data_IF_917288283812
#
_entry.id   IF_917288283812
#
_cell.length_a   1.000
_cell.length_b   1.000
_cell.length_c   1.000
_cell.angle_alpha   90.00
_cell.angle_beta   90.00
_cell.angle_gamma   90.00
#
_symmetry.space_group_name_H-M   'P 1'
#
loop_
_entity.id
_entity.type
_entity.pdbx_description
1 polymer ?
#
# COMPACT_ATOMS: atom_id res chain seq x y z
N UNK A 1 -24.06 -8.40 51.92
CA UNK A 1 -24.07 -9.07 50.63
C UNK A 1 -25.03 -8.31 49.90
N UNK A 2 -24.15 -6.74 49.36
CA UNK A 2 -24.94 -6.01 48.55
C UNK A 2 -23.46 -4.93 48.16
N UNK A 3 -22.25 -4.96 48.08
CA UNK A 3 -21.39 -4.73 47.53
C UNK A 3 -19.95 -5.38 46.42
N UNK A 4 -20.57 -6.42 45.67
CA UNK A 4 -20.13 -7.08 44.50
C UNK A 4 -20.15 -7.12 43.27
N UNK A 5 -21.62 -6.51 43.39
CA UNK A 5 -22.24 -6.62 41.78
C UNK A 5 -21.88 -4.93 40.82
N UNK A 6 -21.57 -4.39 41.02
CA UNK A 6 -21.60 -3.07 40.59
C UNK A 6 -20.00 -2.71 39.51
N UNK A 7 -18.99 -3.75 39.57
CA UNK A 7 -18.16 -3.62 39.09
C UNK A 7 -17.73 -4.56 37.55
N UNK A 8 -18.70 -5.10 37.42
CA UNK A 8 -18.47 -6.64 36.12
C UNK A 8 -19.17 -5.35 34.82
N UNK A 9 -20.01 -4.45 34.74
CA UNK A 9 -20.46 -4.01 34.21
C UNK A 9 -20.05 -2.69 33.13
N UNK A 10 -18.86 -2.63 33.55
CA UNK A 10 -18.12 -1.02 32.84
C UNK A 10 -16.62 -1.58 31.87
N UNK A 11 -16.53 -3.09 31.86
CA UNK A 11 -15.87 -3.55 30.83
C UNK A 11 -15.86 -4.59 29.43
N UNK A 12 -17.32 -3.64 29.52
CA UNK A 12 -17.77 -4.45 28.10
C UNK A 12 -18.14 -3.44 26.66
N UNK A 13 -17.94 -2.23 26.84
CA UNK A 13 -18.10 -0.98 26.47
C UNK A 13 -17.30 -0.38 25.06
N UNK A 14 -15.88 -0.72 25.87
CA UNK A 14 -14.61 0.11 25.14
C UNK A 14 -13.94 -0.74 24.18
N UNK A 15 -14.69 -1.80 23.33
CA UNK A 15 -13.80 -2.69 22.00
C UNK A 15 -14.98 -1.76 20.97
N UNK A 16 -15.83 -1.78 20.74
CA UNK A 16 -16.88 -1.76 19.87
C UNK A 16 -16.49 -0.64 18.87
N UNK A 17 -15.44 0.29 19.06
CA UNK A 17 -15.44 1.76 18.53
C UNK A 17 -13.97 1.99 17.68
N UNK A 18 -13.55 0.96 17.77
CA UNK A 18 -11.97 0.94 16.67
C UNK A 18 -12.48 0.44 15.41
N UNK A 19 -13.51 -0.38 15.06
CA UNK A 19 -13.70 0.14 13.82
C UNK A 19 -13.49 1.21 12.84
N UNK A 20 -12.45 1.33 12.32
CA UNK A 20 -11.68 2.57 11.88
C UNK A 20 -12.15 2.50 10.84
N UNK A 21 -12.74 3.68 10.54
CA UNK A 21 -13.33 4.32 9.61
C UNK A 21 -12.04 4.41 8.30
N UNK A 22 -11.79 3.29 7.64
CA UNK A 22 -11.49 2.99 6.43
C UNK A 22 -11.87 3.85 5.47
N UNK A 23 -11.43 5.01 5.08
CA UNK A 23 -11.76 5.66 3.59
C UNK A 23 -12.39 4.79 2.69
N UNK A 24 -13.35 4.93 2.03
CA UNK A 24 -13.89 3.97 1.17
C UNK A 24 -12.87 4.40 0.00
N UNK A 25 -12.44 2.62 -0.83
CA UNK A 25 -11.28 2.75 -1.51
C UNK A 25 -12.11 4.31 -2.42
N UNK A 26 -11.47 4.83 -3.14
CA UNK A 26 -11.85 5.96 -4.55
C UNK A 26 -10.33 5.25 -5.92
N UNK A 27 -11.35 4.26 -6.54
CA UNK A 27 -10.07 4.47 -7.60
C UNK A 27 -10.23 5.60 -8.85
N UNK A 28 -11.34 6.38 -8.71
CA UNK A 28 -11.22 7.54 -9.73
C UNK A 28 -10.37 8.14 -8.75
N UNK A 29 -10.05 9.04 -7.68
CA UNK A 29 -9.52 9.60 -7.22
C UNK A 29 -7.91 9.52 -7.26
N UNK A 30 -7.68 8.32 -7.16
CA UNK A 30 -6.27 7.85 -7.02
C UNK A 30 -5.91 7.18 -8.45
N UNK A 31 -6.81 7.47 -9.47
CA UNK A 31 -6.56 7.75 -10.57
C UNK A 31 -6.04 9.04 -11.31
N UNK A 32 -6.89 9.93 -10.81
CA UNK A 32 -7.06 11.77 -11.02
C UNK A 32 -5.37 11.91 -10.46
N UNK A 33 -5.26 11.49 -9.40
CA UNK A 33 -3.95 11.84 -8.42
C UNK A 33 -2.63 11.49 -9.21
N UNK A 34 -2.51 10.21 -9.76
CA UNK A 34 -1.32 9.77 -10.96
C UNK A 34 -1.64 10.98 -12.06
N UNK A 35 -2.41 11.75 -13.27
CA UNK A 35 -2.73 12.01 -13.62
C UNK A 35 -2.04 13.40 -13.50
N UNK A 36 -2.90 14.00 -12.46
CA UNK A 36 -2.01 15.14 -11.79
C UNK A 36 -0.45 15.57 -11.48
N UNK A 37 0.09 14.22 -10.92
CA UNK A 37 1.17 14.22 -10.63
C UNK A 37 1.83 13.56 -11.48
N UNK A 38 1.91 13.00 -12.40
CA UNK A 38 2.36 12.10 -13.34
C UNK A 38 3.62 12.13 -13.44
N UNK A 39 4.52 13.99 -13.45
CA UNK A 39 6.14 14.06 -13.60
C UNK A 39 6.69 13.24 -12.08
N UNK A 40 5.83 13.56 -11.12
CA UNK A 40 6.30 12.95 -9.65
C UNK A 40 6.42 12.04 -9.25
N UNK A 41 5.48 10.91 -10.52
CA UNK A 41 5.74 9.83 -10.73
C UNK A 41 6.68 8.80 -11.06
N UNK A 42 7.19 9.70 -12.17
CA UNK A 42 8.16 9.51 -12.85
C UNK A 42 9.23 9.60 -12.35
N UNK A 43 9.23 10.93 -11.86
CA UNK A 43 10.70 11.08 -10.74
C UNK A 43 10.92 10.61 -9.48
N UNK A 44 10.04 9.70 -9.18
CA UNK A 44 10.34 9.03 -7.75
C UNK A 44 10.99 7.79 -8.39
N UNK A 45 9.94 6.71 -9.46
CA UNK A 45 10.75 5.87 -9.72
C UNK A 45 11.92 5.80 -10.40
N UNK A 46 12.16 7.09 -11.25
CA UNK A 46 13.96 7.06 -11.50
C UNK A 46 14.90 7.44 -10.21
N UNK A 47 14.21 8.18 -9.28
CA UNK A 47 15.42 8.18 -8.14
C UNK A 47 15.49 7.29 -7.05
N UNK A 48 14.07 6.31 -6.63
CA UNK A 48 14.19 4.92 -6.16
C UNK A 48 15.13 3.76 -6.58
N UNK A 49 14.86 3.77 -7.59
CA UNK A 49 15.65 2.80 -8.59
C UNK A 49 16.84 3.21 -9.40
N UNK A 50 17.45 4.31 -9.12
CA UNK A 50 18.61 4.53 -9.13
C UNK A 50 19.28 4.21 -7.51
N UNK A 51 18.91 4.93 -6.72
CA UNK A 51 19.28 4.64 -5.69
C UNK A 51 19.14 3.07 -5.12
N UNK A 52 18.42 2.29 -5.66
CA UNK A 52 18.56 0.78 -5.39
C UNK A 52 19.56 0.27 -5.89
N UNK A 53 19.23 0.19 -7.10
CA UNK A 53 21.00 0.05 -7.88
C UNK A 53 22.02 0.11 -7.68
N UNK A 54 21.97 1.52 -7.41
CA UNK A 54 23.79 2.08 -7.04
C UNK A 54 24.46 1.49 -5.86
N UNK A 55 22.78 1.20 -4.56
CA UNK A 55 23.61 0.84 -3.52
C UNK A 55 23.25 -0.41 -2.98
N UNK A 56 23.12 -1.59 -4.51
CA UNK A 56 23.06 -3.08 -4.25
C UNK A 56 21.85 -3.39 -3.08
N UNK A 57 20.47 -2.83 -3.58
CA UNK A 57 19.50 -2.62 -2.33
C UNK A 57 18.39 -3.56 -2.95
N UNK A 58 18.21 -4.97 -2.26
CA UNK A 58 16.99 -5.83 -3.15
C UNK A 58 15.59 -5.68 -2.14
N UNK A 59 15.90 -4.65 -1.33
CA UNK A 59 14.35 -4.15 -0.67
C UNK A 59 14.54 -3.24 0.56
N UNK A 60 14.24 -2.23 0.16
CA UNK A 60 14.02 -0.93 0.93
C UNK A 60 12.41 0.02 1.22
N UNK A 61 12.33 0.09 2.40
CA UNK A 61 10.96 0.77 2.74
C UNK A 61 11.20 2.48 3.56
N UNK A 62 11.10 3.15 2.82
CA UNK A 62 11.01 4.33 3.22
C UNK A 62 10.14 5.13 3.56
N UNK A 63 10.14 6.23 4.94
CA UNK A 63 11.13 5.80 5.87
C UNK A 63 11.49 5.10 6.62
N UNK A 64 10.89 3.92 6.91
CA UNK A 64 10.82 2.75 7.54
C UNK A 64 12.56 2.47 8.02
N UNK A 65 12.66 2.07 7.26
CA UNK A 65 14.26 1.54 7.43
C UNK A 65 15.80 2.63 7.22
N UNK A 66 15.60 3.97 6.78
CA UNK A 66 16.29 4.86 6.94
C UNK A 66 17.12 5.55 8.53
N UNK A 67 17.58 4.46 9.06
CA UNK A 67 18.31 4.39 10.20
C UNK A 67 20.26 4.90 9.99
N UNK A 68 20.82 5.22 11.08
CA UNK A 68 21.78 5.51 11.23
C UNK A 68 23.00 5.86 10.48
N UNK A 69 24.23 5.22 9.72
CA UNK A 69 24.90 5.91 8.74
C UNK A 69 24.69 6.01 7.40
N UNK A 70 23.32 5.27 6.60
CA UNK A 70 22.49 5.31 6.05
C UNK A 70 21.89 6.76 5.59
N UNK A 71 20.96 7.38 6.42
CA UNK A 71 20.27 8.51 6.54
C UNK A 71 21.26 9.35 6.47
N UNK A 72 22.43 9.36 6.88
CA UNK A 72 23.00 10.86 6.19
C UNK A 72 24.07 10.87 4.99
N UNK A 73 24.33 9.45 4.60
CA UNK A 73 25.13 9.03 3.31
C UNK A 73 23.80 9.48 2.25
N UNK A 74 22.87 9.19 2.14
CA UNK A 74 21.69 9.20 1.05
C UNK A 74 20.94 10.55 1.83
N UNK A 75 21.17 11.33 2.73
CA UNK A 75 19.68 12.20 2.86
C UNK A 75 19.50 12.93 1.62
N UNK A 76 20.36 13.39 0.70
CA UNK A 76 19.62 14.65 -0.63
C UNK A 76 18.63 13.66 -1.46
N UNK A 77 19.20 12.17 -1.68
CA UNK A 77 17.59 11.41 -1.86
C UNK A 77 16.54 11.01 -1.59
N UNK A 78 16.35 10.66 0.20
CA UNK A 78 15.71 10.85 1.01
C UNK A 78 14.91 11.62 1.42
N UNK A 79 15.38 13.28 1.22
CA UNK A 79 14.84 14.43 1.04
C UNK A 79 14.16 14.79 -0.40
N UNK A 80 14.51 14.29 -1.66
CA UNK A 80 13.93 14.16 -2.58
C UNK A 80 12.70 12.99 -2.83
N UNK A 81 12.45 12.08 -2.14
CA UNK A 81 11.68 10.95 -2.23
C UNK A 81 10.92 11.60 -1.19
N UNK A 82 10.97 11.88 -0.12
CA UNK A 82 10.19 12.25 0.49
C UNK A 82 8.97 13.30 0.32
N UNK A 83 9.91 14.34 -0.52
CA UNK A 83 9.03 15.34 -0.69
C UNK A 83 8.58 14.92 -2.72
N UNK A 84 8.69 13.96 -2.74
CA UNK A 84 7.50 13.32 -3.81
C UNK A 84 6.78 12.45 -3.69
N UNK A 85 6.75 12.11 -2.49
CA UNK A 85 5.83 11.38 -1.47
C UNK A 85 4.62 12.10 -1.32
N UNK A 86 5.27 13.30 -0.44
CA UNK A 86 4.16 14.46 -0.16
C UNK A 86 2.82 14.77 -1.40
N UNK A 87 3.79 14.79 -2.63
CA UNK A 87 3.31 15.27 -3.95
C UNK A 87 2.31 14.86 -4.13
N UNK A 88 2.34 13.21 -3.98
CA UNK A 88 1.63 12.53 -4.43
C UNK A 88 0.47 11.90 -3.41
N UNK A 89 0.41 12.85 -2.33
CA UNK A 89 -0.05 11.83 -1.26
C UNK A 89 0.07 10.84 -0.44
N UNK A 90 0.88 10.34 -0.08
CA UNK A 90 1.69 8.98 0.00
C UNK A 90 3.19 9.28 1.02
N UNK A 91 2.66 8.09 2.05
CA UNK A 91 3.58 8.46 3.15
C UNK A 91 5.11 7.32 3.24
N UNK A 92 4.39 6.16 2.26
CA UNK A 92 5.74 5.32 2.47
C UNK A 92 5.58 4.70 1.10
N UNK A 93 7.09 4.40 0.76
CA UNK A 93 7.14 3.94 -0.97
C UNK A 93 8.29 2.17 0.44
N UNK A 94 7.57 1.52 -0.99
CA UNK A 94 8.67 0.02 -0.74
C UNK A 94 9.88 0.03 -2.14
N UNK A 95 10.76 -0.68 -2.11
CA UNK A 95 11.32 -1.03 -3.45
C UNK A 95 12.00 -2.26 -3.30
N UNK A 96 11.88 -2.80 -4.39
CA UNK A 96 12.00 -4.94 -4.59
C UNK A 96 12.75 -4.62 -5.73
N UNK A 97 13.84 -5.14 -5.84
CA UNK A 97 14.82 -5.83 -6.52
C UNK A 97 15.72 -7.11 -6.21
N UNK A 98 14.84 -7.81 -6.85
CA UNK A 98 14.99 -8.98 -6.73
C UNK A 98 15.54 -10.03 -8.26
N UNK A 99 16.30 -10.84 -8.30
CA UNK A 99 16.63 -11.74 -9.50
C UNK A 99 15.92 -11.22 -10.77
N UNK A 100 15.27 -11.38 -11.10
CA UNK A 100 14.63 -11.29 -12.59
C UNK A 100 13.55 -9.65 -12.52
N UNK A 101 13.49 -9.31 -11.20
CA UNK A 101 12.73 -8.04 -11.28
C UNK A 101 13.81 -6.75 -11.12
N UNK A 102 13.60 -5.06 -12.45
CA UNK A 102 14.12 -4.12 -12.38
C UNK A 102 14.01 -3.46 -11.57
N UNK A 103 13.57 -3.06 -10.39
CA UNK A 103 13.02 -2.18 -9.19
C UNK A 103 11.28 -2.13 -9.40
N UNK A 104 11.06 -2.70 -8.91
CA UNK A 104 9.52 -3.01 -8.75
C UNK A 104 9.47 -1.86 -7.28
N UNK A 105 8.52 -0.43 -8.01
CA UNK A 105 8.16 0.47 -6.75
C UNK A 105 6.97 0.21 -6.06
N UNK A 106 6.72 -0.23 -5.03
CA UNK A 106 5.44 0.57 -4.35
C UNK A 106 4.86 1.49 -3.51
N UNK A 107 4.02 2.52 -3.97
CA UNK A 107 3.79 3.84 -3.20
C UNK A 107 2.20 3.08 -2.86
N UNK A 108 2.44 3.19 -1.57
CA UNK A 108 1.27 2.93 -0.96
C UNK A 108 0.24 3.88 -0.38
N UNK A 109 -1.15 3.88 -1.06
CA UNK A 109 -2.17 5.26 -0.94
C UNK A 109 -2.85 4.66 0.19
N UNK A 110 -2.96 3.30 0.78
CA UNK A 110 -3.69 2.75 1.73
C UNK A 110 -3.99 1.14 2.08
N UNK A 111 -3.49 1.26 3.11
CA UNK A 111 -3.24 -0.32 3.68
C UNK A 111 -3.45 -1.11 5.14
N UNK A 112 -4.29 -1.85 5.07
CA UNK A 112 -4.08 -2.29 6.26
C UNK A 112 -3.55 -3.96 6.41
N UNK A 113 -2.76 -4.08 7.61
CA UNK A 113 -1.87 -5.57 7.58
C UNK A 113 -1.69 -5.57 9.18
N UNK A 114 -2.80 -7.22 9.43
CA UNK A 114 -2.69 -7.52 10.74
C UNK A 114 -2.64 -9.22 10.76
N UNK A 115 -1.55 -9.86 11.19
CA UNK A 115 -1.15 -11.06 11.84
C UNK A 115 -1.51 -12.09 10.53
N UNK A 116 -0.47 -11.46 9.29
CA UNK A 116 -1.30 -11.88 7.71
C UNK A 116 -1.41 -11.40 6.74
N UNK A 117 -3.18 -11.23 7.63
CA UNK A 117 -4.37 -10.92 6.71
C UNK A 117 -3.90 -9.31 6.71
N UNK A 118 -4.33 -8.80 5.31
CA UNK A 118 -4.46 -7.39 4.78
C UNK A 118 -4.82 -7.08 3.67
N UNK A 119 -5.15 -5.61 3.10
CA UNK A 119 -5.68 -5.42 1.81
C UNK A 119 -4.89 -4.15 1.58
N UNK A 120 -4.41 -3.33 0.48
CA UNK A 120 -3.81 -2.31 0.31
C UNK A 120 -4.32 -2.17 -1.19
N UNK A 121 -4.28 -0.88 -1.30
CA UNK A 121 -4.50 0.05 -2.65
C UNK A 121 -2.93 0.28 -2.58
N UNK A 122 -2.52 0.48 -3.75
CA UNK A 122 -0.96 1.24 -4.31
C UNK A 122 -0.49 1.56 -5.65
N UNK A 123 0.15 2.45 -5.96
CA UNK A 123 0.24 2.61 -7.48
C UNK A 123 1.84 1.41 -7.56
N UNK A 124 2.43 0.90 -8.15
CA UNK A 124 3.28 -0.23 -8.51
C UNK A 124 3.48 0.12 -9.99
N UNK A 125 5.13 0.65 -9.61
CA UNK A 125 6.15 1.02 -11.20
C UNK A 125 6.21 -1.01 -11.22
N UNK A 126 6.51 -0.67 -12.68
CA UNK A 126 6.91 -2.27 -13.37
C UNK A 126 6.48 -3.57 -12.27
N UNK A 127 5.48 -3.53 -11.92
CA UNK A 127 4.63 -4.54 -11.46
C UNK A 127 5.70 -6.09 -11.65
N UNK A 128 6.12 -7.16 -11.30
CA UNK A 128 6.22 -8.47 -11.36
C UNK A 128 5.15 -9.41 -11.58
N UNK A 129 3.76 -8.99 -11.23
CA UNK A 129 2.66 -9.41 -11.20
C UNK A 129 1.56 -8.73 -11.56
N UNK A 130 0.65 -9.03 -12.63
CA UNK A 130 -0.67 -8.35 -12.65
C UNK A 130 -1.74 -8.85 -11.96
N UNK A 131 -3.00 -8.18 -11.38
CA UNK A 131 -3.84 -8.76 -10.63
C UNK A 131 -5.00 -10.18 -11.44
N UNK A 132 -5.30 -10.88 -10.68
CA UNK A 132 -6.16 -12.19 -10.92
C UNK A 132 -7.60 -11.98 -11.65
N UNK A 133 -7.79 -10.63 -11.01
CA UNK A 133 -9.32 -9.94 -10.74
C UNK A 133 -9.31 -8.80 -11.68
N UNK A 134 -10.06 -8.35 -13.03
CA UNK A 134 -10.62 -7.25 -13.60
C UNK A 134 -11.37 -6.09 -12.51
N UNK A 135 -10.83 -4.99 -12.96
CA UNK A 135 -11.39 -4.33 -12.13
C UNK A 135 -13.05 -3.71 -12.82
N UNK A 136 -14.14 -3.59 -11.55
CA UNK A 136 -15.19 -3.53 -12.04
C UNK A 136 -15.82 -2.43 -11.18
N UNK A 137 -16.67 -1.35 -11.38
CA UNK A 137 -17.35 -0.53 -10.63
C UNK A 137 -18.26 -1.33 -9.44
N UNK A 138 -18.54 -2.16 -9.56
CA UNK A 138 -19.02 -2.86 -8.44
C UNK A 138 -18.38 -3.35 -7.55
N UNK A 139 -16.62 -4.06 -7.96
CA UNK A 139 -15.52 -4.13 -7.33
C UNK A 139 -15.50 -4.13 -6.07
N UNK A 140 -16.18 -3.21 -5.20
CA UNK A 140 -16.32 -2.64 -3.62
C UNK A 140 -17.78 -2.77 -3.28
N UNK A 141 -18.19 -3.85 -3.80
CA UNK A 141 -19.72 -3.82 -3.98
C UNK A 141 -19.59 -5.06 -2.55
N UNK A 142 -21.24 -5.13 -1.66
CA UNK A 142 -21.02 -6.22 -0.74
C UNK A 142 -21.34 -7.34 -1.10
N UNK A 143 -21.94 -8.30 -2.38
CA UNK A 143 -21.55 -8.88 -2.93
C UNK A 143 -20.58 -9.18 -3.11
N UNK A 144 -19.97 -8.21 -4.50
CA UNK A 144 -18.85 -8.68 -4.81
C UNK A 144 -17.44 -9.16 -3.83
N UNK A 145 -17.36 -8.46 -2.97
CA UNK A 145 -16.74 -8.67 -1.81
C UNK A 145 -17.11 -9.73 -0.83
N UNK A 146 -17.79 -10.19 -0.60
CA UNK A 146 -18.51 -11.65 -0.13
C UNK A 146 -18.05 -12.47 -1.22
N UNK A 147 -17.71 -12.94 -2.50
CA UNK A 147 -17.58 -13.67 -3.21
C UNK A 147 -16.22 -14.08 -3.09
N UNK A 148 -15.37 -12.50 -3.04
CA UNK A 148 -14.03 -12.65 -2.80
C UNK A 148 -13.12 -12.63 -1.72
N UNK A 149 -13.94 -12.53 -0.29
CA UNK A 149 -13.73 -13.11 1.20
C UNK A 149 -14.27 -14.70 0.84
N UNK A 150 -14.59 -15.19 0.16
CA UNK A 150 -14.54 -16.55 0.39
C UNK A 150 -13.84 -17.20 -0.45
N UNK A 151 -13.08 -16.49 -1.51
CA UNK A 151 -11.65 -16.84 -2.33
C UNK A 151 -10.67 -16.80 -1.73
N UNK A 152 -10.63 -15.63 -1.14
CA UNK A 152 -9.45 -15.32 0.19
C UNK A 152 -9.40 -16.59 0.97
N UNK A 153 -10.58 -17.02 1.97
CA UNK A 153 -10.43 -18.29 2.94
C UNK A 153 -10.21 -19.60 2.21
N UNK A 154 -10.02 -19.65 0.66
CA UNK A 154 -9.35 -20.89 0.36
C UNK A 154 -7.92 -21.00 -0.17
N UNK A 155 -7.56 -19.64 0.12
CA UNK A 155 -6.32 -19.37 -0.20
C UNK A 155 -5.78 -18.48 -1.36
N UNK A 156 -6.78 -18.14 -2.20
CA UNK A 156 -6.61 -17.11 -3.40
C UNK A 156 -6.34 -16.12 -3.06
N UNK A 157 -5.10 -15.37 -3.76
CA UNK A 157 -4.63 -13.95 -3.46
C UNK A 157 -6.01 -12.98 -4.11
N UNK A 158 -6.64 -11.89 -3.57
CA UNK A 158 -7.89 -11.03 -4.58
C UNK A 158 -6.65 -9.59 -5.29
N UNK A 159 -6.32 -9.63 -5.89
CA UNK A 159 -6.17 -8.82 -6.88
C UNK A 159 -6.41 -8.13 -8.10
N UNK A 160 -6.30 -7.04 -8.04
CA UNK A 160 -6.77 -6.16 -9.72
C UNK A 160 -5.67 -5.19 -9.56
N UNK A 161 -5.24 -5.44 -11.07
CA UNK A 161 -4.65 -4.32 -11.73
C UNK A 161 -4.92 -3.30 -12.92
N UNK A 162 -4.72 -2.20 -12.53
CA UNK A 162 -5.59 -0.73 -13.83
C UNK A 162 -4.66 -0.73 -14.23
N UNK A 163 -3.73 -0.29 -15.41
CA UNK A 163 -2.62 -0.23 -16.04
C UNK A 163 -2.63 1.63 -16.13
N UNK A 164 -1.74 2.46 -15.67
CA UNK A 164 -2.08 3.90 -15.57
C UNK A 164 -0.78 4.02 -17.07
N UNK A 165 0.14 5.09 -16.89
CA UNK A 165 1.28 5.27 -17.96
C UNK A 165 2.52 5.18 -17.73
N UNK A 166 3.64 4.84 -18.25
CA UNK A 166 5.09 4.95 -17.81
C UNK A 166 5.01 3.67 -17.48
N UNK A 167 4.59 2.28 -17.32
CA UNK A 167 4.83 1.33 -16.75
C UNK A 167 4.11 1.10 -14.80
N UNK A 168 3.59 2.49 -14.67
CA UNK A 168 2.82 2.53 -13.45
C UNK A 168 1.22 1.77 -13.59
N UNK A 169 0.76 0.79 -12.41
CA UNK A 169 -0.16 0.58 -12.32
C UNK A 169 -0.91 1.05 -11.32
N UNK A 170 -1.98 1.03 -10.89
CA UNK A 170 -2.77 1.00 -9.87
C UNK A 170 -2.86 -0.44 -9.40
N UNK A 171 -3.02 -1.34 -8.39
CA UNK A 171 -3.04 -2.10 -7.61
C UNK A 171 -3.84 -2.18 -6.49
N UNK A 172 -4.80 -2.99 -6.22
CA UNK A 172 -5.38 -3.22 -5.13
C UNK A 172 -5.53 -4.70 -5.00
N UNK A 173 -4.95 -5.09 -3.74
CA UNK A 173 -4.52 -6.65 -3.03
C UNK A 173 -5.35 -6.81 -1.88
N UNK A 174 -5.75 -7.67 -1.51
CA UNK A 174 -5.94 -8.13 -0.30
C UNK A 174 -5.72 -9.99 -0.08
N UNK A 175 -4.89 -9.83 1.00
CA UNK A 175 -4.33 -11.00 1.17
C UNK A 175 -4.55 -11.87 2.29
N UNK A 176 -4.27 -13.11 2.35
CA UNK A 176 -4.19 -14.32 3.79
C UNK A 176 -3.47 -13.57 4.42
#
# INVERSE_FOLDING_TARGET
>A
MHKILLKMFALSVVVAAAAGCSQPVDIQASKQNFIEHQESFDRLSNVACTFANSNDIDFFRYPLDVQGEKAEAFKSEFDEIEHLLDTVNSELVVIRDFDDYHCELFVIINGTSFLGEGSSLKYVFQPVDLGNYEYTDDFFSEESRLYREANRARGEDVKFSIELENGWYLQYHLYP
#
